data_IF_229790485626
#
_entry.id   IF_229790485626
#
_cell.length_a   1.000
_cell.length_b   1.000
_cell.length_c   1.000
_cell.angle_alpha   90.00
_cell.angle_beta   90.00
_cell.angle_gamma   90.00
#
_symmetry.space_group_name_H-M   'P 1'
#
loop_
_entity.id
_entity.type
_entity.pdbx_description
1 polymer ?
#
# COMPACT_ATOMS: atom_id res chain seq x y z
N UNK A 1 15.24 22.73 -7.76
CA UNK A 1 15.21 22.02 -6.17
C UNK A 1 17.07 22.46 -5.89
N UNK A 2 17.19 22.99 -4.85
CA UNK A 2 18.44 22.80 -4.35
C UNK A 2 18.73 21.47 -3.82
N UNK A 3 20.55 21.11 -4.25
CA UNK A 3 20.72 19.56 -3.90
C UNK A 3 21.20 19.18 -2.68
N UNK A 4 21.77 20.35 -1.69
CA UNK A 4 22.28 20.58 -0.48
C UNK A 4 20.53 20.28 0.32
N UNK A 5 19.37 20.13 -0.08
CA UNK A 5 18.44 19.98 0.79
C UNK A 5 17.37 18.55 0.38
N UNK A 6 18.10 18.37 -0.80
CA UNK A 6 17.27 16.37 -1.90
C UNK A 6 18.36 15.77 -1.97
N UNK A 7 19.56 15.94 -1.90
CA UNK A 7 20.50 15.06 -1.95
C UNK A 7 20.58 14.86 -3.73
N UNK A 8 21.57 13.88 -3.78
CA UNK A 8 21.88 13.43 -5.14
C UNK A 8 20.51 12.56 -5.83
N UNK A 9 20.21 12.82 -6.90
CA UNK A 9 18.96 12.34 -7.95
C UNK A 9 19.11 11.04 -7.92
N UNK A 10 17.83 10.34 -7.48
CA UNK A 10 17.86 8.51 -7.32
C UNK A 10 18.31 7.90 -8.76
N UNK A 11 18.56 6.67 -8.78
CA UNK A 11 19.11 5.91 -9.91
C UNK A 11 17.79 5.89 -10.57
N UNK A 12 17.44 5.34 -12.08
CA UNK A 12 16.51 4.90 -12.77
C UNK A 12 15.79 3.75 -12.68
N UNK A 13 16.62 2.98 -12.07
CA UNK A 13 16.23 1.89 -11.54
C UNK A 13 15.46 0.90 -10.46
N UNK A 14 15.63 2.25 -9.83
CA UNK A 14 14.94 2.48 -8.53
C UNK A 14 13.19 2.78 -8.52
N UNK A 15 13.25 3.74 -9.10
CA UNK A 15 12.12 4.45 -9.50
C UNK A 15 11.46 2.98 -10.13
N UNK A 16 11.74 2.07 -11.50
CA UNK A 16 11.36 1.12 -11.99
C UNK A 16 10.91 -0.29 -10.88
N UNK A 17 11.94 -0.42 -9.84
CA UNK A 17 11.79 -1.31 -8.65
C UNK A 17 10.67 -0.96 -8.19
N UNK A 18 10.55 0.79 -7.72
CA UNK A 18 9.11 1.09 -6.63
C UNK A 18 7.94 0.79 -7.86
N UNK A 19 7.66 1.69 -8.94
CA UNK A 19 6.67 0.91 -9.81
C UNK A 19 6.78 -0.46 -9.72
N UNK A 20 7.13 -1.59 -10.16
CA UNK A 20 7.15 -2.30 -9.74
C UNK A 20 6.53 -3.86 -8.54
N UNK A 21 6.79 -2.34 -7.64
CA UNK A 21 6.37 -3.04 -6.01
C UNK A 21 4.95 -2.53 -5.58
N UNK A 22 4.92 -1.59 -6.21
CA UNK A 22 3.67 -0.99 -5.99
C UNK A 22 2.70 -2.01 -7.17
N UNK A 23 2.76 -1.81 -8.49
CA UNK A 23 1.58 -3.38 -9.39
C UNK A 23 1.55 -4.18 -8.86
N UNK A 24 2.83 -4.94 -7.90
CA UNK A 24 2.63 -6.23 -7.17
C UNK A 24 1.59 -6.15 -5.90
N UNK A 25 1.19 -4.97 -5.43
CA UNK A 25 0.24 -5.36 -3.96
C UNK A 25 -1.17 -4.85 -5.01
N UNK A 26 -1.42 -4.73 -6.27
CA UNK A 26 -3.01 -4.37 -6.92
C UNK A 26 -3.39 -5.84 -6.49
N UNK A 27 -4.82 -5.52 -5.91
CA UNK A 27 -5.48 -6.52 -6.33
C UNK A 27 -6.29 -6.49 -7.57
N UNK A 28 -6.81 -7.92 -8.08
CA UNK A 28 -7.23 -8.25 -8.97
C UNK A 28 -8.88 -6.91 -8.95
N UNK A 29 -9.46 -6.79 -8.52
CA UNK A 29 -10.43 -5.59 -7.91
C UNK A 29 -10.11 -3.71 -8.24
N UNK A 30 -8.68 -3.96 -8.14
CA UNK A 30 -7.90 -2.42 -8.56
C UNK A 30 -7.59 -1.72 -7.37
N UNK A 31 -8.28 -2.10 -6.43
CA UNK A 31 -7.99 -2.25 -4.65
C UNK A 31 -6.51 -2.32 -4.32
N UNK A 32 -5.68 -1.65 -3.60
CA UNK A 32 -4.30 -1.61 -3.01
C UNK A 32 -4.35 -1.59 -1.00
N UNK A 33 -3.71 -2.50 -0.51
CA UNK A 33 -2.85 -2.99 0.50
C UNK A 33 -2.50 -1.88 0.88
N UNK A 34 -1.76 -1.65 2.31
CA UNK A 34 -0.62 -0.75 2.39
C UNK A 34 0.77 -1.35 2.73
N UNK A 35 0.60 -2.37 2.80
CA UNK A 35 2.03 -3.27 3.02
C UNK A 35 2.19 -4.34 2.39
N UNK A 36 0.78 -5.24 2.45
CA UNK A 36 0.79 -7.04 1.83
C UNK A 36 -0.61 -7.09 0.83
N UNK A 37 -0.34 -8.12 0.30
CA UNK A 37 -1.78 -8.25 -0.84
C UNK A 37 -2.56 -8.84 0.09
N UNK A 38 -3.99 -8.28 0.02
CA UNK A 38 -4.96 -8.56 0.80
C UNK A 38 -5.34 -10.37 0.78
N UNK A 39 -5.46 -10.81 1.91
CA UNK A 39 -6.18 -12.35 1.66
C UNK A 39 -4.61 -13.08 1.50
N UNK A 40 -3.62 -12.86 1.83
CA UNK A 40 -2.18 -13.59 1.88
C UNK A 40 -2.44 -14.89 2.77
N UNK A 41 -3.32 -14.17 3.99
CA UNK A 41 -3.10 -15.42 4.98
C UNK A 41 -5.07 -15.61 5.59
N UNK A 42 -5.22 -17.03 6.08
CA UNK A 42 -6.72 -17.32 6.40
C UNK A 42 -7.41 -16.81 7.23
N UNK A 43 -8.43 -15.60 6.88
CA UNK A 43 -9.72 -15.01 7.80
C UNK A 43 -9.59 -15.43 9.13
N UNK A 44 -9.80 -16.30 9.21
CA UNK A 44 -9.89 -16.60 11.69
C UNK A 44 -8.57 -16.60 11.83
N UNK A 45 -7.57 -16.02 11.44
CA UNK A 45 -6.16 -15.34 12.18
C UNK A 45 -6.57 -13.95 12.93
N UNK A 46 -7.80 -13.29 11.96
CA UNK A 46 -7.91 -12.33 12.78
C UNK A 46 -8.43 -12.88 14.33
N UNK A 47 -9.16 -13.57 14.34
CA UNK A 47 -9.57 -14.05 15.67
C UNK A 47 -8.55 -14.04 16.77
N UNK A 48 -7.70 -13.52 16.80
CA UNK A 48 -6.12 -14.11 17.71
C UNK A 48 -5.94 -12.87 17.91
N UNK A 49 -6.49 -12.02 17.07
CA UNK A 49 -6.44 -10.12 17.60
C UNK A 49 -6.66 -9.86 18.98
N UNK A 50 -5.49 -9.64 19.31
CA UNK A 50 -5.49 -8.97 21.31
C UNK A 50 -5.83 -7.72 21.29
N UNK A 51 -6.07 -7.22 20.86
CA UNK A 51 -6.75 -5.60 20.95
C UNK A 51 -7.76 -5.36 20.80
N UNK A 52 -8.88 -4.93 21.71
CA UNK A 52 -10.44 -5.21 21.61
C UNK A 52 -11.01 -3.81 21.13
N UNK A 53 -9.82 -2.97 20.86
CA UNK A 53 -10.92 -1.58 20.20
C UNK A 53 -9.85 -1.49 18.74
N UNK A 54 -9.81 -1.96 18.02
CA UNK A 54 -9.05 -1.50 16.88
C UNK A 54 -9.25 -3.22 15.72
N UNK A 55 -9.99 -3.43 14.38
CA UNK A 55 -10.34 -4.26 13.97
C UNK A 55 -9.03 -4.25 12.92
N UNK A 56 -8.43 -5.31 12.26
CA UNK A 56 -7.75 -5.64 10.83
C UNK A 56 -6.47 -5.61 11.60
N UNK A 57 -6.06 -5.46 12.94
CA UNK A 57 -4.19 -5.78 13.15
C UNK A 57 -3.51 -6.37 13.28
N UNK A 58 -4.48 -8.03 12.52
CA UNK A 58 -3.65 -9.40 11.78
C UNK A 58 -3.60 -9.44 10.42
N UNK A 59 -5.06 -9.19 9.85
CA UNK A 59 -4.51 -9.10 8.89
C UNK A 59 -4.90 -7.91 7.78
N UNK A 60 -4.05 -7.70 7.17
CA UNK A 60 -3.94 -6.40 6.26
C UNK A 60 -5.74 -6.15 5.17
N UNK A 61 -5.65 -5.20 4.50
CA UNK A 61 -6.94 -4.96 4.60
C UNK A 61 -6.74 -3.88 3.39
N UNK A 62 -7.60 -4.17 2.68
CA UNK A 62 -7.55 -3.14 1.20
C UNK A 62 -8.66 -1.71 1.63
N UNK A 63 -7.92 -0.43 1.15
CA UNK A 63 -8.31 0.62 1.94
C UNK A 63 -8.95 1.17 0.66
N UNK A 64 -10.04 1.98 1.00
CA UNK A 64 -11.02 2.69 -0.81
C UNK A 64 -10.16 3.75 -1.00
N UNK A 65 -9.34 4.43 0.10
CA UNK A 65 -8.36 5.95 -0.12
C UNK A 65 -6.82 5.65 -0.98
N UNK A 66 -6.75 3.79 -1.19
CA UNK A 66 -5.91 3.73 -2.10
C UNK A 66 -6.21 3.16 -2.70
N UNK A 67 -7.30 3.89 -4.01
CA UNK A 67 -7.86 3.25 -5.45
C UNK A 67 -7.66 4.56 -6.19
N UNK A 68 -6.72 3.83 -7.24
CA UNK A 68 -6.66 4.38 -7.91
C UNK A 68 -7.78 5.89 -9.51
N UNK A 69 -8.41 5.17 -9.18
CA UNK A 69 -8.90 6.17 -9.40
C UNK A 69 -9.68 7.25 -8.63
N UNK A 70 -9.73 7.02 -6.76
CA UNK A 70 -9.73 8.02 -5.71
C UNK A 70 -8.60 9.35 -6.25
N UNK A 71 -7.39 8.48 -6.08
CA UNK A 71 -5.64 9.30 -5.89
C UNK A 71 -6.31 10.52 -6.84
N UNK A 72 -6.72 10.49 -8.21
CA UNK A 72 -6.72 11.14 -9.46
C UNK A 72 -7.85 12.22 -8.55
N UNK A 73 -9.21 12.27 -8.02
CA UNK A 73 -9.67 12.56 -7.35
C UNK A 73 -9.52 13.75 -6.61
N UNK A 74 -7.94 13.32 -5.97
CA UNK A 74 -7.61 14.22 -4.76
C UNK A 74 -6.40 15.03 -5.33
N UNK A 75 -6.00 15.55 -6.98
CA UNK A 75 -5.59 16.43 -7.10
C UNK A 75 -6.61 17.67 -7.85
N UNK A 76 -7.47 17.44 -7.68
CA UNK A 76 -8.54 18.60 -8.15
C UNK A 76 -8.83 19.77 -7.41
#
# INVERSE_FOLDING_TARGET
MCPEIVGDPMEPQCLFDAVNLILSLQAKNGGMAAWEPTGTVPAWLEKLNPVEFLEYTVLEKEYAILRYDKIKLADH
#
